data_IF_553280154780
#
_entry.id   IF_553280154780
#
_cell.length_a   1.000
_cell.length_b   1.000
_cell.length_c   1.000
_cell.angle_alpha   90.00
_cell.angle_beta   90.00
_cell.angle_gamma   90.00
#
_symmetry.space_group_name_H-M   'P 1'
#
loop_
_entity.id
_entity.type
_entity.pdbx_description
1 polymer ?
#
# COMPACT_ATOMS: atom_id res chain seq x y z
N UNK A 1 -11.32 0.99 7.03
CA UNK A 1 -12.22 1.69 8.50
C UNK A 1 -12.03 0.60 9.72
N UNK A 2 -11.71 1.03 11.03
CA UNK A 2 -11.69 0.24 12.42
C UNK A 2 -12.99 1.03 13.12
N UNK A 3 -14.17 0.27 13.55
CA UNK A 3 -15.20 0.27 15.12
C UNK A 3 -14.81 -0.75 16.14
N UNK A 4 -15.70 0.28 16.95
CA UNK A 4 -15.51 -0.75 18.12
C UNK A 4 -16.58 -1.59 17.58
N UNK A 5 -16.49 -3.38 17.95
CA UNK A 5 -17.47 -4.28 17.88
C UNK A 5 -18.66 -3.93 19.02
N UNK A 6 -20.19 -3.96 18.58
CA UNK A 6 -21.19 -3.78 19.12
C UNK A 6 -21.69 -4.38 20.36
N UNK A 7 -20.69 -5.84 20.27
CA UNK A 7 -21.25 -7.03 20.90
C UNK A 7 -20.14 -7.27 21.94
N UNK A 8 -20.74 -6.97 23.38
CA UNK A 8 -20.37 -6.55 24.52
C UNK A 8 -19.41 -8.07 25.17
N UNK A 9 -20.27 -9.08 24.84
CA UNK A 9 -19.78 -10.31 25.38
C UNK A 9 -18.32 -10.71 24.01
N UNK A 10 -18.14 -10.05 23.37
CA UNK A 10 -17.09 -10.58 22.21
C UNK A 10 -15.61 -10.35 22.61
N UNK A 11 -14.87 -11.40 22.46
CA UNK A 11 -13.70 -11.32 22.86
C UNK A 11 -12.64 -10.63 21.71
N UNK A 12 -13.38 -10.22 20.66
CA UNK A 12 -12.64 -9.37 19.75
C UNK A 12 -13.50 -8.20 19.41
N UNK A 13 -12.80 -7.41 20.26
CA UNK A 13 -13.78 -6.04 20.06
C UNK A 13 -13.50 -5.26 19.05
N UNK A 14 -13.13 -5.23 17.94
CA UNK A 14 -13.08 -4.46 17.23
C UNK A 14 -13.47 -5.07 15.53
N UNK A 15 -14.41 -4.09 15.10
CA UNK A 15 -14.74 -4.49 13.59
C UNK A 15 -13.56 -3.73 12.91
N UNK A 16 -13.10 -4.68 11.57
CA UNK A 16 -12.35 -4.21 10.46
C UNK A 16 -13.26 -4.11 8.94
N UNK A 17 -12.78 -3.05 8.52
CA UNK A 17 -13.79 -3.12 7.29
C UNK A 17 -12.57 -2.40 6.29
N UNK A 18 -12.60 -3.43 4.99
CA UNK A 18 -11.89 -3.60 3.40
C UNK A 18 -12.63 -3.14 2.53
N UNK A 19 -12.17 -2.17 1.79
CA UNK A 19 -13.05 -1.88 0.88
C UNK A 19 -12.73 -2.71 -0.79
N UNK A 20 -12.72 -3.90 -0.79
CA UNK A 20 -12.31 -4.97 -1.69
C UNK A 20 -13.93 -5.29 -1.96
N UNK A 21 -14.14 -4.90 -3.56
CA UNK A 21 -15.25 -5.40 -4.39
C UNK A 21 -16.47 -4.34 -4.49
N UNK A 22 -17.56 -4.33 -4.49
CA UNK A 22 -18.36 -3.26 -4.35
C UNK A 22 -19.25 -3.45 -3.14
N UNK A 23 -18.81 -4.33 -2.34
CA UNK A 23 -19.65 -4.50 -0.93
C UNK A 23 -18.38 -4.40 0.42
N UNK A 24 -17.19 -4.68 0.23
CA UNK A 24 -16.23 -4.62 0.67
C UNK A 24 -16.24 -5.71 1.48
N UNK A 25 -15.09 -6.21 2.75
CA UNK A 25 -15.35 -7.23 3.40
C UNK A 25 -15.10 -6.32 5.20
N UNK A 26 -15.67 -7.35 5.90
CA UNK A 26 -15.54 -7.06 7.45
C UNK A 26 -15.47 -8.33 8.57
N UNK A 27 -14.73 -7.75 9.28
CA UNK A 27 -13.94 -9.01 9.85
C UNK A 27 -14.20 -8.35 11.49
N UNK A 28 -14.26 -9.19 12.54
CA UNK A 28 -14.16 -8.94 13.90
C UNK A 28 -12.34 -9.30 14.32
N UNK A 29 -11.71 -8.57 15.26
CA UNK A 29 -10.32 -8.66 15.38
C UNK A 29 -10.18 -8.58 16.70
N UNK A 30 -9.03 -8.79 17.38
CA UNK A 30 -8.61 -8.39 19.18
C UNK A 30 -7.97 -6.65 19.05
N UNK A 31 -7.62 -6.18 17.61
CA UNK A 31 -6.90 -5.32 17.97
C UNK A 31 -7.18 -4.26 16.66
N UNK A 32 -7.13 -3.00 16.44
CA UNK A 32 -6.99 -2.03 15.85
C UNK A 32 -5.46 -1.78 14.60
N UNK A 33 -4.05 -2.61 14.92
CA UNK A 33 -3.31 -2.99 13.81
C UNK A 33 -2.13 -3.87 14.32
N UNK A 34 -1.69 -4.89 13.05
CA UNK A 34 -1.04 -6.27 13.71
C UNK A 34 0.71 -5.07 13.93
N UNK A 35 0.59 -4.89 15.28
CA UNK A 35 2.22 -4.28 15.56
C UNK A 35 2.97 -5.29 15.82
N UNK A 36 2.83 -5.91 16.85
CA UNK A 36 3.66 -6.93 17.77
C UNK A 36 3.45 -8.52 17.07
N UNK A 37 2.14 -8.87 17.06
CA UNK A 37 1.66 -10.38 16.17
C UNK A 37 1.06 -9.96 15.09
N UNK A 38 0.36 -11.02 14.13
CA UNK A 38 -0.87 -11.13 13.86
C UNK A 38 -2.07 -11.50 14.52
N UNK A 39 -2.71 -10.42 14.02
CA UNK A 39 -4.32 -10.57 14.53
C UNK A 39 -5.42 -11.69 14.15
N UNK A 40 -5.62 -12.69 14.15
CA UNK A 40 -6.97 -13.31 14.08
C UNK A 40 -8.13 -12.53 13.64
N UNK A 41 -8.60 -12.53 12.43
CA UNK A 41 -9.64 -11.87 11.79
C UNK A 41 -11.04 -12.88 11.96
N UNK A 42 -11.97 -12.82 12.33
CA UNK A 42 -13.24 -13.37 11.91
C UNK A 42 -13.95 -12.67 10.90
N UNK A 43 -14.33 -13.68 9.86
CA UNK A 43 -14.80 -13.14 8.52
C UNK A 43 -16.45 -12.95 8.85
N UNK A 44 -17.26 -11.99 8.57
CA UNK A 44 -18.36 -11.64 8.90
C UNK A 44 -19.41 -10.74 7.89
N UNK A 45 -20.27 -11.15 8.16
CA UNK A 45 -21.08 -10.43 6.90
C UNK A 45 -21.24 -8.84 6.88
N UNK A 46 -21.19 -8.40 5.81
CA UNK A 46 -21.09 -6.54 5.43
C UNK A 46 -21.96 -6.40 6.60
N UNK A 47 -23.11 -6.91 6.55
CA UNK A 47 -24.15 -6.13 7.37
C UNK A 47 -24.25 -5.74 8.42
N UNK A 48 -23.14 -6.96 9.17
CA UNK A 48 -22.58 -6.41 11.01
C UNK A 48 -21.67 -5.24 10.82
N UNK A 49 -21.43 -4.31 9.62
CA UNK A 49 -20.78 -2.90 10.07
C UNK A 49 -22.27 -2.00 10.14
N UNK A 50 -21.88 -1.52 11.69
CA UNK A 50 -23.54 -0.50 12.23
C UNK A 50 -23.28 0.23 10.92
N UNK A 51 -24.95 0.75 10.76
CA UNK A 51 -24.98 2.01 10.05
C UNK A 51 -24.23 3.44 10.83
N UNK A 52 -24.22 3.47 12.22
CA UNK A 52 -23.64 4.29 12.72
C UNK A 52 -22.51 3.53 13.87
N UNK A 53 -21.22 3.61 13.20
CA UNK A 53 -20.10 2.72 13.83
C UNK A 53 -19.31 3.98 14.87
N UNK A 54 -19.01 3.30 15.87
CA UNK A 54 -18.59 3.87 16.67
C UNK A 54 -16.88 3.75 16.03
N UNK A 55 -16.02 4.70 15.37
CA UNK A 55 -15.00 4.83 14.75
C UNK A 55 -13.95 5.02 15.94
N UNK A 56 -12.79 3.89 15.82
CA UNK A 56 -11.82 3.85 16.05
C UNK A 56 -10.64 4.56 15.80
N UNK A 57 -10.95 4.06 13.96
CA UNK A 57 -9.92 4.61 13.06
C UNK A 57 -10.08 4.55 11.81
N UNK A 58 -10.02 5.58 11.06
CA UNK A 58 -9.98 5.40 9.35
C UNK A 58 -9.24 5.96 8.78
N UNK A 59 -8.26 5.19 8.20
CA UNK A 59 -7.43 5.71 6.86
C UNK A 59 -7.29 5.25 5.55
N UNK A 60 -7.78 6.47 4.63
CA UNK A 60 -7.20 6.45 3.30
C UNK A 60 -6.94 4.91 2.81
N UNK A 61 -6.67 4.39 1.87
CA UNK A 61 -5.90 3.46 1.23
C UNK A 61 -5.59 4.09 0.14
N UNK A 62 -3.84 3.57 -0.72
CA UNK A 62 -3.27 4.24 -1.43
C UNK A 62 -3.24 2.78 -2.55
N UNK A 63 -3.65 1.65 -1.83
CA UNK A 63 -3.61 0.14 -2.92
C UNK A 63 -4.81 -0.53 -1.69
N UNK A 64 -5.55 -1.48 -2.46
CA UNK A 64 -6.29 -2.25 -1.59
C UNK A 64 -6.70 -3.48 -2.72
N UNK A 65 -5.84 -4.42 -2.56
CA UNK A 65 -5.89 -5.43 -3.81
C UNK A 65 -5.70 -7.48 -3.54
N UNK A 66 -6.33 -7.77 -4.05
CA UNK A 66 -6.27 -9.53 -3.71
C UNK A 66 -5.23 -9.99 -4.54
N UNK A 67 -4.66 -10.70 -3.93
CA UNK A 67 -3.52 -11.66 -4.79
C UNK A 67 -3.46 -13.49 -4.11
N UNK A 68 -4.22 -13.93 -4.19
CA UNK A 68 -4.53 -15.05 -4.42
C UNK A 68 -5.33 -15.02 -2.97
N UNK A 69 -4.27 -15.81 -1.43
CA UNK A 69 -5.08 -15.96 -0.64
C UNK A 69 -4.69 -14.85 -0.06
N UNK A 70 -4.26 -13.70 -0.41
CA UNK A 70 -4.05 -12.42 0.32
C UNK A 70 -4.99 -11.51 0.00
N UNK A 71 -5.13 -10.28 1.15
CA UNK A 71 -5.74 -8.90 0.85
C UNK A 71 -3.87 -8.21 0.96
N UNK A 72 -3.67 -7.45 -0.40
CA UNK A 72 -2.61 -6.21 0.40
C UNK A 72 -3.53 -4.74 0.27
N UNK A 73 -3.14 -4.13 1.90
CA UNK A 73 -3.66 -3.03 2.06
C UNK A 73 -2.55 -2.16 2.32
N UNK A 74 -2.22 -1.10 1.32
CA UNK A 74 -1.07 0.14 1.53
C UNK A 74 -1.63 1.02 1.84
N UNK A 75 -1.85 2.17 3.19
CA UNK A 75 -2.55 2.70 4.05
C UNK A 75 -1.65 4.07 3.33
N UNK A 76 -2.46 5.29 3.09
CA UNK A 76 -2.19 6.74 3.17
C UNK A 76 -1.47 7.09 4.58
N UNK A 77 -0.62 6.93 5.52
CA UNK A 77 -0.65 7.10 6.67
C UNK A 77 1.70 7.40 6.15
N UNK A 78 1.98 8.14 7.30
CA UNK A 78 3.18 7.78 7.87
C UNK A 78 4.31 6.46 8.70
N UNK A 79 3.54 6.32 8.91
CA UNK A 79 4.24 4.94 9.56
C UNK A 79 2.89 3.86 9.55
N UNK A 80 3.30 2.41 9.90
CA UNK A 80 2.62 1.61 9.59
C UNK A 80 1.59 1.14 8.23
N UNK A 81 2.52 1.57 7.46
CA UNK A 81 2.16 2.10 6.17
C UNK A 81 1.52 0.51 4.98
N UNK A 82 1.56 -1.03 5.82
CA UNK A 82 1.51 -1.90 4.69
C UNK A 82 1.43 -2.83 5.36
N UNK A 83 0.32 -3.60 5.33
CA UNK A 83 -0.08 -4.85 5.84
C UNK A 83 -1.18 -5.29 4.76
N UNK A 84 -1.49 -7.08 5.17
CA UNK A 84 -1.99 -8.15 4.88
C UNK A 84 -3.17 -8.98 5.18
N UNK A 85 -4.04 -9.16 4.67
CA UNK A 85 -4.97 -10.12 4.91
C UNK A 85 -4.78 -11.29 4.70
N UNK A 86 -4.32 -12.30 5.37
CA UNK A 86 -4.11 -13.72 4.73
C UNK A 86 -5.05 -15.10 5.34
N UNK A 87 -5.61 -15.76 4.03
CA UNK A 87 -6.39 -16.60 3.95
C UNK A 87 -5.82 -17.82 3.57
N UNK A 88 -6.09 -18.34 4.84
CA UNK A 88 -5.15 -19.75 5.24
C UNK A 88 -6.33 -21.03 6.06
N UNK A 89 -5.99 -22.22 5.39
CA UNK A 89 -6.95 -23.19 6.55
C UNK A 89 -5.90 -24.01 7.86
N UNK A 90 -6.04 -23.71 8.59
CA UNK A 90 -5.93 -24.32 10.04
C UNK A 90 -6.82 -25.53 10.10
N UNK A 91 -6.14 -26.60 10.86
CA UNK A 91 -7.11 -27.84 11.11
C UNK A 91 -8.71 -27.93 10.57
N UNK A 92 -8.71 -27.51 8.90
CA UNK A 92 -9.62 -28.19 8.58
C UNK A 92 -11.05 -26.89 8.10
N UNK A 93 -9.95 -25.39 8.45
CA UNK A 93 -11.55 -24.25 8.58
C UNK A 93 -10.62 -23.32 8.43
N UNK A 94 -11.08 -22.69 7.45
CA UNK A 94 -10.76 -21.43 6.72
C UNK A 94 -9.99 -20.17 7.83
N UNK A 95 -9.47 -19.89 7.98
CA UNK A 95 -9.18 -18.97 9.57
C UNK A 95 -8.43 -17.68 8.22
N UNK A 96 -8.53 -16.05 9.09
CA UNK A 96 -7.95 -15.10 8.23
C UNK A 96 -7.05 -14.40 9.05
N UNK A 97 -5.70 -14.21 8.77
CA UNK A 97 -4.73 -13.08 9.70
C UNK A 97 -4.52 -11.79 9.29
N UNK A 98 -4.32 -10.98 9.82
CA UNK A 98 -4.50 -9.79 10.11
C UNK A 98 -2.83 -9.61 10.33
N UNK A 99 -1.68 -9.13 9.35
CA UNK A 99 -0.41 -8.96 9.06
C UNK A 99 0.24 -7.72 8.79
N UNK A 100 1.21 -7.43 9.88
CA UNK A 100 2.06 -6.16 8.75
C UNK A 100 3.42 -6.60 8.34
N UNK A 101 4.25 -6.25 7.91
CA UNK A 101 5.86 -6.38 7.45
C UNK A 101 6.64 -6.92 8.52
N UNK A 102 6.24 -6.48 10.03
CA UNK A 102 6.77 -6.45 11.06
C UNK A 102 6.77 -8.02 11.57
N UNK A 103 5.41 -8.35 11.49
CA UNK A 103 4.46 -9.72 12.07
C UNK A 103 4.60 -10.92 10.98
N UNK A 104 5.00 -10.55 9.54
CA UNK A 104 5.46 -11.51 8.80
C UNK A 104 6.43 -11.76 9.05
N UNK A 105 7.43 -11.94 9.87
CA UNK A 105 9.17 -12.72 10.09
C UNK A 105 8.67 -13.66 10.80
N UNK A 106 7.35 -14.30 11.49
CA UNK A 106 7.50 -15.34 12.28
C UNK A 106 6.48 -15.95 10.75
N UNK A 107 6.04 -15.56 9.94
CA UNK A 107 4.74 -16.97 9.31
C UNK A 107 5.82 -17.39 8.39
N UNK A 108 6.51 -18.32 8.04
CA UNK A 108 7.12 -19.30 6.74
C UNK A 108 6.07 -19.87 6.77
N UNK A 109 5.13 -19.79 5.52
CA UNK A 109 4.60 -20.70 4.56
C UNK A 109 6.08 -21.43 3.88
N UNK A 110 5.73 -23.04 4.02
CA UNK A 110 6.63 -23.71 3.41
C UNK A 110 6.78 -23.84 2.11
N UNK A 111 7.23 -22.80 1.76
CA UNK A 111 8.00 -21.96 0.57
C UNK A 111 9.77 -22.40 0.36
N UNK A 112 9.97 -23.52 0.26
CA UNK A 112 11.41 -23.44 -0.76
C UNK A 112 11.20 -22.84 -1.45
N UNK A 113 12.72 -21.87 -0.91
CA UNK A 113 13.00 -20.50 -2.03
C UNK A 113 14.23 -21.51 -3.05
N UNK A 114 13.65 -21.70 -4.30
CA UNK A 114 14.42 -22.53 -5.10
C UNK A 114 15.90 -21.43 -5.15
N UNK A 115 17.30 -22.35 -4.76
CA UNK A 115 18.48 -22.38 -4.76
C UNK A 115 19.06 -22.23 -6.12
N UNK A 116 18.24 -23.19 -7.04
CA UNK A 116 19.03 -24.11 -7.99
C UNK A 116 19.01 -23.03 -9.42
N UNK A 117 19.49 -22.67 -9.93
CA UNK A 117 19.68 -21.40 -11.24
C UNK A 117 18.12 -21.97 -11.56
N UNK A 118 18.10 -20.50 -12.07
CA UNK A 118 16.88 -21.45 -13.48
C UNK A 118 17.19 -22.14 -14.50
N UNK A 119 16.75 -22.91 -14.81
CA UNK A 119 16.62 -23.98 -16.02
C UNK A 119 16.79 -23.14 -16.93
N UNK A 120 18.25 -22.74 -18.05
CA UNK A 120 18.29 -21.66 -19.35
C UNK A 120 18.16 -20.76 -19.07
N UNK A 121 18.02 -19.92 -18.29
CA UNK A 121 18.21 -18.15 -18.16
C UNK A 121 19.69 -18.15 -17.78
N UNK A 122 20.79 -17.46 -18.87
CA UNK A 122 22.03 -17.26 -18.35
C UNK A 122 22.40 -16.26 -17.31
N UNK A 123 21.38 -15.20 -17.51
CA UNK A 123 20.93 -14.37 -16.24
C UNK A 123 20.03 -13.43 -15.70
N UNK A 124 19.77 -13.26 -14.84
CA UNK A 124 18.41 -12.82 -14.46
C UNK A 124 18.81 -11.51 -13.97
N UNK A 125 18.72 -10.02 -14.93
CA UNK A 125 18.24 -8.91 -14.50
C UNK A 125 17.44 -8.08 -14.20
N UNK A 126 17.23 -7.35 -12.64
CA UNK A 126 16.21 -6.78 -12.21
C UNK A 126 16.09 -5.63 -12.51
N UNK A 127 15.36 -5.07 -12.83
CA UNK A 127 15.74 -3.12 -13.03
C UNK A 127 14.86 -3.08 -11.44
N UNK A 128 15.61 -2.26 -10.74
CA UNK A 128 15.25 -1.34 -9.68
C UNK A 128 15.45 0.02 -9.54
N UNK A 129 14.38 0.87 -9.73
CA UNK A 129 13.47 2.01 -9.13
C UNK A 129 14.94 3.08 -8.86
N UNK A 130 14.85 3.87 -10.05
CA UNK A 130 16.01 4.99 -9.62
C UNK A 130 15.44 6.21 -8.25
N UNK A 131 14.13 5.68 -8.49
CA UNK A 131 13.61 7.08 -7.17
C UNK A 131 13.46 6.44 -5.84
N UNK A 132 13.60 4.78 -5.69
CA UNK A 132 13.81 4.06 -4.56
C UNK A 132 14.68 4.61 -3.77
N UNK A 133 14.88 5.06 -2.84
CA UNK A 133 15.47 5.77 -1.57
C UNK A 133 16.61 4.90 -0.68
N UNK A 134 15.58 3.45 -0.82
CA UNK A 134 16.71 2.40 -0.31
C UNK A 134 15.96 0.83 -1.01
N UNK A 135 17.15 1.35 -2.58
CA UNK A 135 16.70 -0.34 -3.43
C UNK A 135 17.20 -1.29 -2.90
N UNK A 136 16.27 -2.75 -2.93
CA UNK A 136 16.25 -3.96 -2.36
C UNK A 136 17.81 -4.83 -2.91
N UNK A 137 18.36 -4.98 -2.86
CA UNK A 137 20.36 -5.50 -3.15
C UNK A 137 19.89 -7.12 -3.53
N UNK A 138 19.09 -8.09 -2.96
CA UNK A 138 18.81 -8.71 -4.19
C UNK A 138 20.38 -9.78 -3.43
N UNK A 139 21.44 -9.03 -1.95
CA UNK A 139 22.30 -10.03 -1.96
C UNK A 139 22.68 -11.45 -1.90
N UNK A 140 21.28 -12.48 -1.92
CA UNK A 140 21.18 -13.49 -2.08
C UNK A 140 21.07 -14.38 -2.60
N UNK A 141 20.91 -13.96 -3.91
CA UNK A 141 20.15 -14.44 -5.16
C UNK A 141 20.93 -14.03 -6.40
N UNK A 142 21.25 -14.88 -7.51
CA UNK A 142 22.13 -15.03 -7.81
C UNK A 142 21.18 -14.06 -9.18
N UNK A 143 21.28 -12.68 -9.39
CA UNK A 143 20.49 -11.69 -10.14
C UNK A 143 21.38 -10.60 -10.26
N UNK A 144 21.50 -10.24 -11.44
CA UNK A 144 22.36 -8.72 -11.60
C UNK A 144 20.87 -7.60 -11.52
N UNK A 145 21.17 -6.46 -10.71
CA UNK A 145 20.59 -5.06 -10.88
C UNK A 145 21.01 -3.99 -11.04
N UNK A 146 20.05 -3.47 -12.61
CA UNK A 146 20.16 -2.01 -13.19
C UNK A 146 19.32 -0.70 -12.61
N UNK A 147 19.72 0.25 -11.70
CA UNK A 147 19.12 1.32 -12.17
C UNK A 147 18.09 2.02 -13.29
N UNK A 148 17.10 1.84 -13.28
CA UNK A 148 16.11 2.30 -14.29
C UNK A 148 14.98 3.47 -13.65
N UNK A 149 15.00 4.63 -14.16
CA UNK A 149 13.53 4.81 -14.08
C UNK A 149 12.45 4.18 -13.99
N UNK A 150 11.52 3.65 -13.95
CA UNK A 150 10.56 2.50 -14.35
C UNK A 150 9.28 3.42 -14.51
N UNK A 151 8.84 3.70 -15.42
CA UNK A 151 7.57 4.37 -15.72
C UNK A 151 6.40 2.84 -15.21
N UNK A 152 5.93 3.76 -14.40
CA UNK A 152 4.62 3.14 -13.91
C UNK A 152 3.55 3.21 -14.74
N UNK A 153 2.91 2.18 -15.72
CA UNK A 153 2.22 2.40 -16.37
C UNK A 153 0.57 2.73 -15.60
N UNK A 154 0.28 4.13 -15.66
CA UNK A 154 -1.54 4.14 -14.65
C UNK A 154 -1.39 5.45 -14.50
N UNK A 155 -0.85 6.18 -13.94
CA UNK A 155 -0.70 7.53 -13.15
C UNK A 155 -0.65 8.61 -13.94
N UNK A 156 -1.89 9.09 -14.28
CA UNK A 156 -1.81 10.38 -15.19
C UNK A 156 -1.69 11.42 -13.85
N UNK A 157 -0.51 11.83 -13.90
CA UNK A 157 -0.22 13.53 -13.20
C UNK A 157 -1.20 13.94 -12.96
N UNK A 158 -1.98 14.55 -12.27
CA UNK A 158 -3.20 15.51 -12.01
C UNK A 158 -2.38 16.46 -12.33
N UNK A 159 -2.54 17.86 -12.93
CA UNK A 159 -2.70 18.93 -13.94
C UNK A 159 -2.60 19.85 -12.29
N UNK A 160 -1.24 20.13 -11.94
CA UNK A 160 -1.35 21.40 -10.56
C UNK A 160 -1.58 22.49 -11.25
N UNK A 161 -3.16 23.02 -11.47
CA UNK A 161 -2.83 24.66 -11.45
C UNK A 161 -1.74 25.11 -11.18
N UNK A 162 -1.37 26.18 -11.87
CA UNK A 162 -0.72 27.25 -11.25
C UNK A 162 -1.23 28.29 -10.86
N UNK A 163 -0.91 28.70 -9.42
CA UNK A 163 -1.77 29.85 -9.23
C UNK A 163 -0.63 31.07 -9.88
N UNK A 164 -1.30 31.85 -10.77
CA UNK A 164 -0.43 32.93 -11.26
C UNK A 164 -0.25 34.11 -9.76
N UNK A 165 0.72 34.38 -9.83
CA UNK A 165 1.48 35.62 -8.58
C UNK A 165 0.98 36.35 -9.48
N UNK A 166 0.77 37.69 -9.35
CA UNK A 166 0.50 39.10 -9.42
C UNK A 166 1.71 39.67 -9.40
N UNK A 167 2.79 39.84 -10.29
CA UNK A 167 4.01 40.34 -10.35
C UNK A 167 3.59 41.63 -11.26
N UNK A 168 3.35 42.86 -10.45
CA UNK A 168 3.55 44.48 -11.01
C UNK A 168 5.20 44.61 -11.58
N UNK A 169 5.26 45.04 -12.55
CA UNK A 169 6.35 46.20 -12.85
C UNK A 169 5.88 46.64 -14.03
N UNK A 170 5.85 48.00 -13.88
CA UNK A 170 4.97 48.92 -15.00
C UNK A 170 6.32 49.66 -15.71
N UNK A 171 6.36 49.40 -17.27
CA UNK A 171 7.69 49.72 -17.85
C UNK A 171 7.32 51.37 -18.37
N UNK A 172 8.20 52.20 -17.81
CA UNK A 172 8.07 53.40 -18.57
C UNK A 172 8.76 53.30 -19.66
N UNK A 173 8.60 54.35 -20.71
CA UNK A 173 8.81 53.99 -22.00
C UNK A 173 10.07 55.33 -22.16
N UNK A 174 11.17 54.66 -23.03
CA UNK A 174 12.04 55.74 -23.85
C UNK A 174 12.12 55.50 -25.40
N UNK A 175 11.79 56.72 -26.13
CA UNK A 175 12.05 56.43 -27.56
C UNK A 175 13.42 56.26 -27.79
N UNK A 176 14.13 55.57 -28.48
CA UNK A 176 15.55 56.07 -28.76
C UNK A 176 15.70 55.51 -30.30
N UNK A 177 15.77 57.08 -31.40
CA UNK A 177 16.79 56.66 -32.93
C UNK A 177 16.87 55.79 -33.66
N UNK A 178 16.42 55.78 -34.80
CA UNK A 178 16.42 55.24 -36.01
C UNK A 178 18.16 55.27 -36.16
N UNK A 179 18.63 54.05 -37.22
CA UNK A 179 20.12 54.67 -37.38
C UNK A 179 20.13 55.34 -38.91
N UNK A 180 21.13 55.96 -39.29
CA UNK A 180 20.90 56.87 -40.38
C UNK A 180 22.48 56.00 -40.84
N UNK A 181 22.91 55.46 -42.04
CA UNK A 181 24.20 55.27 -42.47
C UNK A 181 24.57 56.58 -43.12
N UNK A 182 25.91 57.30 -43.02
CA UNK A 182 26.77 56.90 -44.07
C UNK A 182 28.18 57.68 -43.01
#
# INVERSE_FOLDING_TARGET
MIARNPDPDSRLPYLLRVPLGAAGLVFRTSGTWPRTSALYCHPVPVEEWPASPELVEQVPLRSCTRRGAAIDLILDRGRETRSQLVFTTARGREVVFWQSARTRKQARPAVRTPTARAAGIAGLEIVVDAHEQYPYRFAKQQVSTVRRAVAVRGLRPGRRRQAGGVGGTQVAARPGGQPHRR
#
